data_IF_816134934358
#
_entry.id   IF_816134934358
#
_cell.length_a   1.000
_cell.length_b   1.000
_cell.length_c   1.000
_cell.angle_alpha   90.00
_cell.angle_beta   90.00
_cell.angle_gamma   90.00
#
_symmetry.space_group_name_H-M   'P 1'
#
loop_
_entity.id
_entity.type
_entity.pdbx_description
1 polymer ?
#
# COMPACT_ATOMS: atom_id res chain seq x y z
N UNK A 1 -26.51 36.18 46.90
CA UNK A 1 -27.14 35.30 45.80
C UNK A 1 -25.76 35.49 44.85
N UNK A 2 -25.37 34.93 45.27
CA UNK A 2 -23.88 34.53 44.27
C UNK A 2 -23.89 33.49 42.61
N UNK A 3 -24.79 34.26 41.31
CA UNK A 3 -24.57 33.50 40.56
C UNK A 3 -23.07 32.88 39.70
N UNK A 4 -23.10 32.05 39.97
CA UNK A 4 -21.80 30.93 39.57
C UNK A 4 -22.27 30.77 38.28
N UNK A 5 -21.77 31.36 36.97
CA UNK A 5 -21.90 31.33 35.93
C UNK A 5 -20.47 29.92 35.19
N UNK A 6 -21.13 28.27 34.99
CA UNK A 6 -20.15 28.17 35.14
C UNK A 6 -20.16 27.72 33.48
N UNK A 7 -18.52 28.37 32.93
CA UNK A 7 -18.20 28.62 31.22
C UNK A 7 -17.27 26.99 31.16
N UNK A 8 -18.08 26.16 30.68
CA UNK A 8 -17.97 24.95 30.13
C UNK A 8 -16.87 24.90 28.58
N UNK A 9 -15.60 25.19 28.95
CA UNK A 9 -14.51 25.41 28.05
C UNK A 9 -14.32 23.66 27.98
N UNK A 10 -14.90 23.26 26.42
CA UNK A 10 -14.63 22.06 25.89
C UNK A 10 -13.68 21.80 25.16
N UNK A 11 -12.69 21.31 25.24
CA UNK A 11 -11.19 21.82 24.85
C UNK A 11 -11.56 20.20 24.05
N UNK A 12 -12.24 21.01 22.38
CA UNK A 12 -11.87 19.29 21.36
C UNK A 12 -10.57 19.47 21.01
N UNK A 13 -9.58 18.41 21.73
CA UNK A 13 -8.33 17.98 21.21
C UNK A 13 -8.71 17.34 20.09
N UNK A 14 -8.06 18.19 18.87
CA UNK A 14 -7.87 17.75 17.43
C UNK A 14 -7.02 16.28 17.51
N UNK A 15 -7.37 15.44 17.92
CA UNK A 15 -6.56 14.26 17.51
C UNK A 15 -6.13 13.94 16.03
N UNK A 16 -5.23 14.72 15.90
CA UNK A 16 -5.05 14.57 14.10
C UNK A 16 -4.57 12.88 14.39
N UNK A 17 -5.54 12.27 14.21
CA UNK A 17 -5.04 10.42 13.38
C UNK A 17 -4.31 11.02 11.93
N UNK A 18 -3.16 10.89 12.72
CA UNK A 18 -2.10 10.72 10.96
C UNK A 18 -2.50 9.27 10.72
N UNK A 19 -3.67 9.20 9.38
CA UNK A 19 -3.82 8.18 8.74
C UNK A 19 -2.61 8.33 8.24
N UNK A 20 -1.73 7.29 8.36
CA UNK A 20 -0.25 6.69 7.61
C UNK A 20 -0.56 6.34 6.37
N UNK A 21 -0.27 7.95 5.17
CA UNK A 21 -0.44 7.64 4.08
C UNK A 21 -0.11 6.37 3.34
N UNK A 22 -0.77 5.70 2.83
CA UNK A 22 0.77 4.41 2.45
C UNK A 22 0.94 4.85 1.03
N UNK A 23 2.18 4.50 1.10
CA UNK A 23 3.53 5.15 0.73
C UNK A 23 3.50 3.93 -0.66
N UNK A 24 3.83 4.28 -1.77
CA UNK A 24 4.40 3.64 -2.98
C UNK A 24 6.11 3.22 -2.47
N UNK A 25 6.54 2.11 -2.58
CA UNK A 25 7.79 1.94 -2.68
C UNK A 25 8.05 1.10 -4.04
N UNK A 26 9.50 1.25 -4.02
CA UNK A 26 9.96 0.36 -5.27
C UNK A 26 9.58 -1.29 -5.15
N UNK A 27 9.56 -1.92 -6.12
CA UNK A 27 9.26 -3.32 -5.53
C UNK A 27 11.26 -3.96 -5.38
N UNK A 28 11.29 -5.08 -4.95
CA UNK A 28 12.56 -5.85 -4.67
C UNK A 28 13.33 -6.12 -6.26
N UNK A 29 14.89 -5.91 -6.50
CA UNK A 29 15.15 -5.92 -7.73
C UNK A 29 15.52 -7.35 -7.40
N UNK A 30 14.93 -8.00 -8.42
CA UNK A 30 15.59 -9.10 -8.34
C UNK A 30 17.15 -9.53 -9.26
N UNK A 31 18.05 -9.48 -8.46
CA UNK A 31 19.33 -9.36 -9.35
C UNK A 31 19.43 -11.07 -10.28
N UNK A 32 19.23 -10.90 -11.47
CA UNK A 32 19.21 -11.65 -12.84
C UNK A 32 20.64 -11.51 -13.95
N UNK A 33 21.68 -12.35 -13.66
CA UNK A 33 22.68 -12.17 -14.46
C UNK A 33 22.91 -12.54 -15.97
N UNK A 34 21.75 -12.70 -16.47
CA UNK A 34 21.14 -13.10 -17.53
C UNK A 34 20.42 -11.73 -18.50
N UNK A 35 19.95 -11.77 -20.12
CA UNK A 35 19.84 -10.99 -20.81
C UNK A 35 17.92 -10.98 -20.44
N UNK A 36 17.66 -10.15 -19.71
CA UNK A 36 16.32 -9.20 -19.21
C UNK A 36 15.31 -8.72 -20.15
N UNK A 37 14.08 -9.29 -20.46
CA UNK A 37 13.08 -8.29 -20.78
C UNK A 37 13.13 -7.04 -20.51
N UNK A 38 12.83 -6.10 -21.53
CA UNK A 38 12.79 -5.11 -21.11
C UNK A 38 10.78 -4.35 -21.19
N UNK A 39 10.39 -3.69 -19.91
CA UNK A 39 8.78 -2.98 -20.26
C UNK A 39 8.76 -1.82 -20.12
N UNK A 40 8.18 -1.61 -20.92
CA UNK A 40 7.31 0.18 -20.57
C UNK A 40 7.47 0.51 -19.66
N UNK A 41 7.35 2.15 -19.39
CA UNK A 41 7.40 2.50 -18.71
C UNK A 41 5.77 2.50 -17.82
N UNK A 42 4.87 2.71 -18.62
CA UNK A 42 3.70 2.42 -18.23
C UNK A 42 3.42 1.20 -17.35
N UNK A 43 4.26 0.10 -17.74
CA UNK A 43 3.66 -1.35 -17.21
C UNK A 43 4.71 -1.13 -15.89
N UNK A 44 5.92 -0.63 -15.88
CA UNK A 44 6.02 -0.30 -14.62
C UNK A 44 5.69 0.30 -13.43
N UNK A 45 4.95 1.40 -14.23
CA UNK A 45 4.20 1.84 -13.05
C UNK A 45 3.24 1.47 -12.49
N UNK A 46 2.48 0.39 -13.50
CA UNK A 46 1.48 -1.04 -12.95
C UNK A 46 1.92 -1.64 -12.11
N UNK A 47 3.11 -2.19 -12.40
CA UNK A 47 3.80 -2.98 -11.32
C UNK A 47 4.22 -2.76 -9.96
N UNK A 48 4.66 -1.44 -9.65
CA UNK A 48 4.54 -0.60 -8.76
C UNK A 48 3.25 -0.63 -7.96
N UNK A 49 2.58 -0.47 -8.49
CA UNK A 49 1.24 0.19 -8.38
C UNK A 49 0.36 -1.42 -7.58
N UNK A 50 0.98 -2.30 -8.09
CA UNK A 50 0.16 -3.79 -8.38
C UNK A 50 0.77 -4.51 -6.64
N UNK A 51 2.14 -3.82 -6.80
CA UNK A 51 3.24 -4.96 -5.75
C UNK A 51 2.62 -4.08 -4.59
N UNK A 52 2.58 -3.10 -4.41
CA UNK A 52 2.19 -2.04 -3.30
C UNK A 52 1.04 -2.26 -2.70
N UNK A 53 0.10 -2.23 -3.35
CA UNK A 53 -1.21 -2.68 -3.47
C UNK A 53 -1.32 -4.37 -2.57
N UNK A 54 -0.67 -5.24 -3.10
CA UNK A 54 -0.99 -6.47 -2.25
C UNK A 54 0.27 -6.48 -0.83
N UNK A 55 1.31 -5.53 -1.15
CA UNK A 55 2.14 -5.57 -0.03
C UNK A 55 0.90 -5.42 1.33
N UNK A 56 0.21 -3.83 0.93
CA UNK A 56 -0.50 -3.08 1.85
C UNK A 56 -1.94 -4.63 2.35
N UNK A 57 -2.21 -5.28 1.53
CA UNK A 57 -3.41 -5.87 1.69
C UNK A 57 -3.38 -6.84 2.64
N UNK A 58 -2.08 -7.27 2.38
CA UNK A 58 -1.34 -8.89 2.86
C UNK A 58 -1.21 -8.49 3.87
N UNK A 59 -0.72 -7.08 4.67
CA UNK A 59 -0.34 -6.62 5.76
C UNK A 59 -1.14 -6.50 6.80
N UNK A 60 -2.41 -5.89 6.28
CA UNK A 60 -3.94 -5.85 7.02
C UNK A 60 -4.11 -7.44 7.24
N UNK A 61 -4.22 -8.25 6.42
CA UNK A 61 -4.76 -9.36 6.58
C UNK A 61 -3.75 -10.00 8.12
N UNK A 62 -2.36 -10.04 8.01
CA UNK A 62 -1.98 -10.51 9.00
C UNK A 62 -2.08 -9.58 10.36
N UNK A 63 -2.78 -8.69 10.22
CA UNK A 63 -3.04 -7.96 11.74
C UNK A 63 -4.72 -8.07 12.14
N UNK A 64 -5.42 -9.13 11.04
CA UNK A 64 -6.85 -9.03 11.15
C UNK A 64 -7.52 -10.78 11.45
N UNK A 65 -7.66 -11.14 12.86
CA UNK A 65 -8.00 -12.25 12.87
C UNK A 65 -9.85 -12.28 12.72
N UNK A 66 -10.00 -13.34 11.64
CA UNK A 66 -11.70 -13.25 11.54
C UNK A 66 -12.24 -13.91 12.72
N UNK A 67 -13.35 -13.98 13.09
CA UNK A 67 -14.14 -14.93 14.04
C UNK A 67 -14.27 -16.02 13.22
N UNK A 68 -13.73 -17.05 13.59
CA UNK A 68 -13.80 -18.43 13.08
C UNK A 68 -15.21 -19.35 12.94
N UNK A 69 -16.19 -18.80 14.03
CA UNK A 69 -17.48 -19.00 13.81
C UNK A 69 -18.32 -17.91 13.05
N UNK A 70 -17.71 -17.42 12.59
CA UNK A 70 -18.64 -16.31 11.71
C UNK A 70 -18.45 -16.62 10.33
N UNK A 71 -18.56 -17.37 9.32
CA UNK A 71 -18.50 -17.61 7.46
C UNK A 71 -18.63 -16.21 6.98
N UNK A 72 -19.13 -15.36 7.43
CA UNK A 72 -19.54 -13.84 6.78
C UNK A 72 -17.48 -13.51 6.94
N UNK A 73 -17.15 -13.59 8.24
CA UNK A 73 -15.92 -13.02 8.33
C UNK A 73 -14.84 -13.80 7.56
N UNK A 74 -15.14 -14.90 7.93
CA UNK A 74 -14.18 -15.82 7.13
C UNK A 74 -14.08 -15.73 5.54
N UNK A 75 -15.35 -15.68 4.98
CA UNK A 75 -15.31 -15.32 3.42
C UNK A 75 -14.63 -13.85 3.08
N UNK A 76 -15.25 -13.25 4.07
CA UNK A 76 -14.31 -11.69 3.83
C UNK A 76 -12.73 -11.94 3.68
N UNK A 77 -12.10 -12.79 4.91
CA UNK A 77 -10.75 -12.56 4.53
C UNK A 77 -10.04 -13.57 3.83
N UNK A 78 -10.44 -14.43 3.19
CA UNK A 78 -10.49 -15.23 2.08
C UNK A 78 -10.50 -14.46 0.69
N UNK A 79 -11.97 -13.73 0.85
CA UNK A 79 -11.60 -13.08 -0.52
C UNK A 79 -10.39 -12.08 -0.41
N UNK A 80 -10.18 -11.68 0.37
CA UNK A 80 -8.99 -10.11 0.13
C UNK A 80 -7.92 -11.17 0.32
N UNK A 81 -7.63 -12.67 0.65
CA UNK A 81 -6.19 -13.36 0.69
C UNK A 81 -6.43 -14.08 -0.82
N UNK A 82 -7.16 -13.86 -1.46
CA UNK A 82 -7.26 -14.24 -3.00
C UNK A 82 -6.78 -13.46 -3.96
N UNK A 83 -7.18 -12.31 -3.31
CA UNK A 83 -6.96 -10.54 -4.16
C UNK A 83 -5.56 -10.36 -3.79
N UNK A 84 -4.95 -10.64 -2.97
CA UNK A 84 -3.17 -10.53 -2.98
C UNK A 84 -3.07 -11.65 -3.74
N UNK A 85 -3.48 -12.61 -3.44
CA UNK A 85 -2.68 -13.65 -4.44
C UNK A 85 -3.20 -13.58 -6.31
N UNK A 86 -3.96 -12.95 -6.03
CA UNK A 86 -4.17 -12.80 -7.91
C UNK A 86 -3.05 -11.56 -8.03
N UNK A 87 -2.96 -10.69 -7.38
CA UNK A 87 -2.14 -9.39 -7.73
C UNK A 87 -0.64 -9.84 -7.73
N UNK A 88 -0.13 -10.70 -6.90
CA UNK A 88 1.19 -11.35 -6.72
C UNK A 88 1.62 -12.06 -7.89
N UNK A 89 0.71 -13.20 -8.17
CA UNK A 89 0.83 -13.96 -9.31
C UNK A 89 0.86 -13.01 -10.69
N UNK A 90 0.47 -11.93 -10.99
CA UNK A 90 0.26 -10.95 -12.07
C UNK A 90 1.16 -10.10 -12.26
N UNK A 91 1.79 -9.93 -10.84
CA UNK A 91 3.36 -9.12 -10.91
C UNK A 91 4.45 -9.89 -10.82
N UNK A 92 4.33 -10.97 -10.77
CA UNK A 92 5.45 -12.00 -10.83
C UNK A 92 5.18 -12.55 -11.91
N UNK A 93 4.03 -12.84 -13.19
CA UNK A 93 4.57 -13.03 -14.17
C UNK A 93 4.71 -11.80 -15.35
N UNK A 94 4.19 -10.45 -15.05
CA UNK A 94 4.74 -9.34 -16.01
C UNK A 94 5.88 -8.58 -14.95
N UNK A 95 6.70 -8.66 -14.12
CA UNK A 95 7.36 -7.51 -13.54
C UNK A 95 8.34 -8.17 -12.93
N UNK A 96 8.22 -9.19 -12.43
CA UNK A 96 9.24 -9.95 -11.74
C UNK A 96 10.56 -10.27 -13.12
N UNK A 97 11.73 -9.65 -12.45
CA UNK A 97 13.02 -10.37 -13.03
C UNK A 97 12.65 -9.47 -14.77
N UNK A 98 11.84 -8.25 -15.07
CA UNK A 98 12.24 -7.65 -15.87
C UNK A 98 12.56 -6.50 -15.66
N UNK A 99 13.59 -5.82 -16.26
CA UNK A 99 14.27 -4.44 -16.83
C UNK A 99 13.28 -3.31 -16.67
N UNK A 100 12.98 -2.19 -16.22
CA UNK A 100 12.47 -1.38 -16.55
C UNK A 100 13.68 0.00 -15.94
N UNK A 101 13.50 0.91 -16.84
CA UNK A 101 15.17 2.09 -16.05
C UNK A 101 14.79 2.27 -15.09
N UNK A 102 13.52 2.89 -14.44
CA UNK A 102 13.33 3.29 -12.95
C UNK A 102 12.04 3.16 -12.24
N UNK A 103 12.55 1.92 -11.55
CA UNK A 103 10.66 1.39 -11.00
C UNK A 103 10.72 1.84 -9.34
N UNK A 104 11.58 3.23 -8.99
CA UNK A 104 12.00 3.97 -8.36
C UNK A 104 10.91 5.49 -8.53
N UNK A 105 11.91 5.59 -9.89
CA UNK A 105 10.98 6.98 -10.18
C UNK A 105 9.45 7.23 -11.07
N UNK A 106 9.28 5.46 -10.72
CA UNK A 106 7.65 5.45 -10.64
C UNK A 106 6.73 5.47 -9.67
N UNK A 107 7.70 4.99 -8.17
CA UNK A 107 7.19 5.00 -7.01
C UNK A 107 7.30 6.66 -6.85
N UNK A 108 8.29 6.81 -6.89
CA UNK A 108 8.66 8.49 -6.42
C UNK A 108 7.13 9.89 -7.08
N UNK A 109 6.48 9.33 -8.61
CA UNK A 109 5.73 9.94 -9.36
C UNK A 109 4.73 9.33 -8.83
N UNK A 110 3.99 8.04 -8.40
CA UNK A 110 2.63 7.55 -7.60
C UNK A 110 2.81 8.53 -6.34
N UNK A 111 3.64 8.38 -5.59
CA UNK A 111 3.67 9.56 -4.52
C UNK A 111 3.35 10.38 -4.51
N UNK A 112 3.89 10.79 -5.34
CA UNK A 112 3.93 12.61 -5.96
C UNK A 112 2.15 12.86 -5.89
N UNK A 113 1.80 11.80 -7.19
CA UNK A 113 0.24 12.25 -7.54
C UNK A 113 -0.79 12.06 -5.99
N UNK A 114 -0.17 10.99 -5.49
CA UNK A 114 -1.03 10.45 -4.03
C UNK A 114 -0.85 11.94 -2.76
N UNK A 115 -0.15 13.06 -2.84
CA UNK A 115 0.10 13.77 -2.15
C UNK A 115 1.22 12.64 -1.24
N UNK A 116 1.75 11.85 -1.21
CA UNK A 116 2.62 11.30 -0.23
C UNK A 116 4.47 12.10 -0.20
N UNK A 117 5.40 11.86 1.12
CA UNK A 117 6.34 12.31 0.70
C UNK A 117 6.90 11.45 -0.38
N UNK A 118 7.76 11.58 -0.93
CA UNK A 118 8.47 10.79 -2.33
C UNK A 118 9.93 10.42 -1.76
N UNK A 119 10.24 9.03 -2.19
CA UNK A 119 11.79 8.31 -1.87
C UNK A 119 13.05 9.12 -2.70
N UNK A 120 13.98 9.08 -2.24
CA UNK A 120 14.83 9.37 -3.52
C UNK A 120 15.59 8.35 -4.14
N UNK A 121 15.70 8.34 -5.88
CA UNK A 121 16.09 7.17 -6.25
C UNK A 121 17.73 7.76 -6.74
N UNK A 122 18.44 8.17 -5.78
CA UNK A 122 20.48 8.34 -5.94
C UNK A 122 20.77 6.80 -5.93
#
# INVERSE_FOLDING_TARGET
MYKTKFILITFLSLCSLFLKAQQYVMPPISSTSGHVPVISDQLMEQCVEIYNKAEWLAKELNNTYPNQYSSYEVDAYNSKANQVNQWTNWFNQNCAGKQSYSACQAAQELNRKAGNPTQNCS
#
